data_IF_748881930509
#
_entry.id   IF_748881930509
#
_cell.length_a   1.000
_cell.length_b   1.000
_cell.length_c   1.000
_cell.angle_alpha   90.00
_cell.angle_beta   90.00
_cell.angle_gamma   90.00
#
_symmetry.space_group_name_H-M   'P 1'
#
loop_
_entity.id
_entity.type
_entity.pdbx_description
1 polymer ?
#
# COMPACT_ATOMS: atom_id res chain seq x y z
N UNK A 1 29.40 -10.07 3.10
CA UNK A 1 28.24 -9.32 1.48
C UNK A 1 26.99 -9.82 2.24
N UNK A 2 26.14 -9.05 1.93
CA UNK A 2 24.71 -10.03 2.00
C UNK A 2 23.91 -10.60 0.73
N UNK A 3 23.96 -11.58 0.53
CA UNK A 3 23.81 -12.55 -0.67
C UNK A 3 22.27 -12.31 -0.70
N UNK A 4 21.92 -10.95 -0.77
CA UNK A 4 20.43 -10.94 -1.40
C UNK A 4 20.07 -10.55 -2.90
N UNK A 5 21.34 -11.25 -3.63
CA UNK A 5 21.61 -10.54 -5.22
C UNK A 5 20.74 -11.55 -5.81
N UNK A 6 20.19 -12.80 -5.07
CA UNK A 6 18.68 -13.63 -6.15
C UNK A 6 17.68 -12.39 -6.74
N UNK A 7 18.28 -12.40 -8.18
CA UNK A 7 17.23 -12.13 -9.38
C UNK A 7 15.72 -12.66 -8.90
N UNK A 8 15.48 -14.05 -8.75
CA UNK A 8 14.60 -14.71 -8.57
C UNK A 8 13.69 -14.22 -7.66
N UNK A 9 14.42 -14.20 -6.75
CA UNK A 9 13.84 -13.59 -4.94
C UNK A 9 13.51 -12.32 -4.84
N UNK A 10 13.85 -11.41 -5.83
CA UNK A 10 13.27 -9.84 -6.05
C UNK A 10 12.28 -9.87 -7.20
N UNK A 11 12.20 -10.83 -7.96
CA UNK A 11 11.06 -10.89 -8.67
C UNK A 11 9.67 -11.43 -8.20
N UNK A 12 9.98 -12.37 -6.94
CA UNK A 12 9.13 -12.98 -6.85
C UNK A 12 8.37 -12.03 -5.16
N UNK A 13 9.13 -11.04 -4.63
CA UNK A 13 8.64 -10.24 -3.89
C UNK A 13 7.60 -9.33 -4.39
N UNK A 14 8.00 -8.93 -5.70
CA UNK A 14 7.19 -8.05 -6.52
C UNK A 14 5.89 -8.55 -6.86
N UNK A 15 5.79 -10.08 -7.00
CA UNK A 15 4.90 -10.60 -7.67
C UNK A 15 4.07 -10.59 -6.57
N UNK A 16 4.61 -11.45 -5.35
CA UNK A 16 3.49 -11.31 -4.22
C UNK A 16 2.84 -9.78 -4.01
N UNK A 17 3.47 -8.92 -3.96
CA UNK A 17 3.25 -7.38 -3.89
C UNK A 17 2.00 -6.99 -5.07
N UNK A 18 2.06 -7.31 -6.50
CA UNK A 18 1.09 -7.11 -7.77
C UNK A 18 0.19 -7.63 -7.33
N UNK A 19 0.03 -9.52 -6.95
CA UNK A 19 -0.90 -10.12 -6.64
C UNK A 19 -1.75 -10.16 -5.31
N UNK A 20 -1.15 -9.02 -4.38
CA UNK A 20 -2.06 -8.12 -3.43
C UNK A 20 -2.36 -7.41 -3.81
N UNK A 21 -1.95 -6.62 -4.72
CA UNK A 21 -2.78 -5.41 -5.27
C UNK A 21 -4.46 -5.86 -5.54
N UNK A 22 -4.10 -6.98 -6.49
CA UNK A 22 -5.52 -7.51 -7.03
C UNK A 22 -6.11 -7.58 -5.75
N UNK A 23 -5.82 -8.63 -4.89
CA UNK A 23 -6.57 -9.48 -4.06
C UNK A 23 -7.51 -8.09 -3.14
N UNK A 24 -6.79 -6.95 -2.60
CA UNK A 24 -7.23 -5.58 -2.60
C UNK A 24 -8.54 -5.13 -3.51
N UNK A 25 -8.07 -4.81 -4.52
CA UNK A 25 -9.13 -4.49 -5.34
C UNK A 25 -10.21 -5.83 -5.63
N UNK A 26 -10.33 -6.87 -5.41
CA UNK A 26 -11.46 -7.48 -5.29
C UNK A 26 -11.93 -7.81 -4.07
N UNK A 27 -11.40 -7.83 -2.99
CA UNK A 27 -12.11 -7.11 -1.60
C UNK A 27 -12.80 -6.56 -1.66
N UNK A 28 -12.73 -5.26 -2.17
CA UNK A 28 -13.36 -4.08 -2.73
C UNK A 28 -14.85 -4.08 -3.40
N UNK A 29 -14.50 -4.79 -4.33
CA UNK A 29 -15.24 -5.29 -5.00
C UNK A 29 -16.44 -6.41 -4.49
N UNK A 30 -16.26 -7.62 -3.59
CA UNK A 30 -16.80 -8.35 -2.71
C UNK A 30 -17.59 -7.41 -1.98
N UNK A 31 -17.19 -6.19 -1.15
CA UNK A 31 -17.81 -5.14 -0.42
C UNK A 31 -19.12 -4.58 -1.44
N UNK A 32 -18.53 -4.04 -2.61
CA UNK A 32 -19.23 -2.97 -3.50
C UNK A 32 -20.40 -3.59 -4.06
N UNK A 33 -20.39 -5.45 -4.53
CA UNK A 33 -21.46 -5.64 -5.15
C UNK A 33 -22.07 -6.54 -3.70
N UNK A 34 -21.87 -6.38 -2.66
CA UNK A 34 -23.47 -6.96 -1.70
C UNK A 34 -22.84 -8.44 -1.22
N UNK A 35 -21.84 -8.74 -1.98
CA UNK A 35 -21.49 -10.25 -2.22
C UNK A 35 -21.31 -10.83 -1.10
N UNK A 36 -20.43 -10.12 0.27
CA UNK A 36 -19.88 -10.45 1.26
C UNK A 36 -20.69 -11.40 2.72
N UNK A 37 -21.66 -11.56 2.35
CA UNK A 37 -22.23 -12.92 3.02
C UNK A 37 -22.73 -13.89 1.68
N UNK A 38 -22.31 -14.34 0.54
CA UNK A 38 -22.67 -15.20 -0.03
C UNK A 38 -22.00 -16.58 0.04
N UNK A 39 -21.00 -17.05 1.45
CA UNK A 39 -21.10 -17.79 1.55
C UNK A 39 -21.92 -18.24 3.07
N UNK A 40 -22.75 -17.31 3.42
CA UNK A 40 -23.23 -17.11 5.02
C UNK A 40 -22.32 -17.06 5.80
N UNK A 41 -22.28 -17.24 7.59
CA UNK A 41 -21.97 -16.96 8.68
C UNK A 41 -20.96 -18.43 8.56
N UNK A 42 -20.72 -19.17 6.90
CA UNK A 42 -19.80 -19.79 7.63
C UNK A 42 -17.88 -19.24 7.08
N UNK A 43 -17.07 -19.88 7.61
CA UNK A 43 -15.60 -19.70 7.78
C UNK A 43 -14.92 -20.81 8.42
N UNK A 44 -13.73 -21.64 7.90
CA UNK A 44 -13.16 -21.54 6.16
C UNK A 44 -14.24 -21.80 4.76
N UNK A 45 -15.36 -22.93 5.15
CA UNK A 45 -16.09 -23.58 4.48
C UNK A 45 -16.94 -22.44 3.68
N UNK A 46 -17.55 -22.79 2.77
CA UNK A 46 -18.50 -22.00 2.26
C UNK A 46 -19.72 -22.61 2.13
N UNK A 47 -21.00 -21.89 2.70
CA UNK A 47 -22.37 -22.92 2.86
C UNK A 47 -21.81 -24.28 3.77
N UNK A 48 -20.65 -24.65 4.43
CA UNK A 48 -20.48 -25.78 5.21
C UNK A 48 -20.20 -26.76 4.24
N UNK A 49 -19.61 -26.64 2.81
CA UNK A 49 -19.11 -27.34 1.87
C UNK A 49 -17.83 -26.30 1.74
N UNK A 50 -17.03 -27.22 0.89
CA UNK A 50 -15.41 -27.00 0.36
C UNK A 50 -15.48 -26.30 -0.89
N UNK A 51 -16.16 -26.75 -1.90
CA UNK A 51 -16.70 -26.29 -3.02
C UNK A 51 -18.05 -26.09 -3.87
N UNK A 52 -18.76 -25.08 -3.75
CA UNK A 52 -20.02 -25.07 -4.01
C UNK A 52 -20.21 -25.52 -5.09
N UNK A 53 -21.39 -26.48 -5.22
CA UNK A 53 -21.99 -26.67 -6.66
C UNK A 53 -23.25 -25.80 -6.79
N UNK A 54 -23.72 -25.72 -8.12
CA UNK A 54 -24.34 -24.54 -8.42
C UNK A 54 -24.64 -22.94 -7.75
N UNK A 55 -23.30 -22.51 -7.51
CA UNK A 55 -23.26 -21.23 -6.48
C UNK A 55 -24.19 -20.19 -7.34
N UNK A 56 -24.67 -19.33 -6.06
CA UNK A 56 -25.30 -17.61 -6.67
C UNK A 56 -24.15 -17.16 -7.03
N UNK A 57 -24.16 -15.96 -7.46
CA UNK A 57 -23.31 -15.15 -8.66
C UNK A 57 -22.68 -14.56 -7.29
N UNK A 58 -23.31 -14.31 -5.82
CA UNK A 58 -22.30 -13.79 -4.65
C UNK A 58 -21.53 -14.79 -4.07
N UNK A 59 -22.19 -15.99 -4.15
CA UNK A 59 -21.26 -17.08 -3.36
C UNK A 59 -19.78 -17.29 -4.11
N UNK A 60 -20.22 -17.28 -5.57
CA UNK A 60 -18.84 -16.99 -6.68
C UNK A 60 -17.52 -16.27 -6.47
N UNK A 61 -18.36 -14.67 -6.04
CA UNK A 61 -17.57 -13.46 -5.63
C UNK A 61 -16.88 -13.29 -4.47
N UNK A 62 -17.66 -14.48 -3.53
CA UNK A 62 -16.81 -14.49 -2.26
C UNK A 62 -16.32 -15.35 -1.85
N UNK A 63 -16.50 -16.22 -2.44
CA UNK A 63 -15.62 -17.89 -2.44
C UNK A 63 -14.72 -17.57 -3.05
N UNK A 64 -14.42 -17.41 -4.37
CA UNK A 64 -13.24 -16.83 -5.62
C UNK A 64 -12.49 -15.49 -4.29
N UNK A 65 -12.69 -14.47 -3.63
CA UNK A 65 -11.99 -13.58 -2.93
C UNK A 65 -11.56 -14.64 -1.84
N UNK A 66 -12.20 -15.78 -1.38
CA UNK A 66 -11.37 -16.37 -0.43
C UNK A 66 -10.44 -17.30 -0.97
N UNK A 67 -10.39 -17.99 -1.74
CA UNK A 67 -9.32 -18.42 -2.83
C UNK A 67 -8.37 -17.74 -2.60
N UNK A 68 -8.21 -16.79 -3.48
CA UNK A 68 -7.45 -16.26 -3.44
C UNK A 68 -6.74 -14.93 -2.23
N UNK A 69 -7.00 -14.86 -1.38
CA UNK A 69 -7.04 -14.36 0.37
C UNK A 69 -6.00 -16.01 0.58
N UNK A 70 -6.61 -17.18 0.57
CA UNK A 70 -5.75 -17.96 0.95
C UNK A 70 -4.50 -18.37 -0.03
N UNK A 71 -4.39 -18.23 -0.80
CA UNK A 71 -3.05 -18.35 -1.76
C UNK A 71 -2.24 -17.05 -1.20
N UNK A 72 -2.72 -16.03 -0.95
CA UNK A 72 -1.22 -14.82 -0.26
C UNK A 72 -1.10 -15.68 0.76
N UNK A 73 -1.73 -15.95 1.84
CA UNK A 73 -1.06 -16.84 2.74
C UNK A 73 0.24 -17.61 2.38
N UNK A 74 -0.53 -19.02 1.24
CA UNK A 74 0.98 -19.31 1.12
C UNK A 74 1.52 -18.62 0.10
N UNK A 75 2.07 -17.40 -0.50
CA UNK A 75 2.83 -16.67 -1.32
C UNK A 75 3.79 -15.90 -0.24
N UNK A 76 3.01 -15.28 0.79
CA UNK A 76 3.50 -14.84 1.69
C UNK A 76 4.40 -15.82 2.65
N UNK A 77 4.12 -16.73 3.43
CA UNK A 77 4.73 -17.99 4.08
C UNK A 77 6.00 -18.58 3.14
N UNK A 78 6.02 -18.38 1.62
CA UNK A 78 7.19 -18.88 0.99
C UNK A 78 8.18 -17.88 0.96
N UNK A 79 7.85 -16.44 0.72
CA UNK A 79 8.33 -15.35 1.11
C UNK A 79 9.14 -15.17 2.20
N UNK A 80 8.68 -15.36 3.35
CA UNK A 80 9.10 -15.57 4.78
C UNK A 80 10.43 -16.56 4.67
N UNK A 81 10.10 -17.75 4.30
CA UNK A 81 11.30 -19.04 4.09
C UNK A 81 12.25 -18.48 3.54
N UNK A 82 12.03 -18.69 2.12
CA UNK A 82 12.87 -17.54 1.23
C UNK A 82 13.51 -16.84 2.05
N UNK A 83 13.12 -15.21 1.94
CA UNK A 83 14.05 -14.48 3.05
C UNK A 83 14.87 -14.67 3.57
N UNK A 84 14.52 -15.81 5.13
CA UNK A 84 15.10 -16.10 5.91
C UNK A 84 15.66 -16.96 5.57
N UNK A 85 16.15 -17.71 4.36
CA UNK A 85 17.19 -18.41 4.05
C UNK A 85 18.34 -17.82 3.40
N UNK A 86 18.04 -16.45 2.81
CA UNK A 86 18.93 -15.70 1.66
C UNK A 86 19.62 -14.50 2.64
N UNK A 87 18.60 -13.59 3.64
CA UNK A 87 19.62 -12.94 4.73
C UNK A 87 20.28 -13.08 6.07
N UNK A 88 21.25 -12.44 6.36
CA UNK A 88 21.40 -12.79 7.08
C UNK A 88 20.60 -12.88 9.06
N UNK A 89 20.71 -13.45 9.94
CA UNK A 89 20.22 -12.79 11.11
C UNK A 89 20.40 -11.68 11.37
N UNK A 90 19.45 -10.97 12.05
CA UNK A 90 19.09 -9.80 12.57
C UNK A 90 19.06 -8.28 11.39
N UNK A 91 18.74 -9.20 9.94
CA UNK A 91 18.88 -8.21 8.99
C UNK A 91 16.95 -7.76 8.96
N UNK A 92 17.19 -6.43 9.16
CA UNK A 92 15.65 -5.72 8.94
C UNK A 92 14.95 -6.05 7.89
N UNK A 93 15.22 -6.88 6.76
CA UNK A 93 14.23 -7.69 5.87
C UNK A 93 13.50 -8.64 6.50
N UNK A 94 14.32 -9.23 6.90
CA UNK A 94 13.75 -10.49 8.01
C UNK A 94 12.45 -9.84 8.94
N UNK A 95 12.32 -8.71 9.36
CA UNK A 95 11.42 -7.81 10.45
C UNK A 95 10.14 -7.52 9.73
N UNK A 96 10.45 -6.95 8.15
CA UNK A 96 9.77 -6.27 7.16
C UNK A 96 9.05 -7.45 6.88
N UNK A 97 9.52 -8.70 6.47
CA UNK A 97 8.49 -9.98 6.08
C UNK A 97 8.21 -10.76 7.04
N UNK A 98 8.47 -10.71 8.36
CA UNK A 98 7.51 -11.50 9.48
C UNK A 98 6.37 -10.33 9.80
N UNK A 99 6.52 -8.61 9.38
CA UNK A 99 5.85 -8.46 9.55
C UNK A 99 4.48 -8.46 8.71
N UNK A 100 4.82 -8.55 7.72
CA UNK A 100 4.12 -8.81 6.29
C UNK A 100 3.21 -10.46 6.72
N UNK A 101 3.90 -11.03 7.56
CA UNK A 101 3.59 -12.60 8.04
C UNK A 101 1.90 -12.27 9.16
N UNK A 102 2.81 -11.47 10.14
CA UNK A 102 1.58 -10.89 11.08
C UNK A 102 0.84 -10.60 10.65
N UNK A 103 0.66 -9.18 9.46
CA UNK A 103 -0.47 -8.75 9.23
C UNK A 103 -1.35 -9.41 8.13
N UNK A 104 -1.10 -10.54 7.48
CA UNK A 104 -2.11 -11.29 6.75
C UNK A 104 -2.68 -12.34 7.42
N UNK A 105 -2.02 -12.85 8.51
CA UNK A 105 -2.79 -13.62 9.52
C UNK A 105 -3.80 -12.79 10.16
N UNK A 106 -3.73 -11.37 11.02
CA UNK A 106 -4.69 -10.82 11.09
C UNK A 106 -5.57 -10.06 10.21
N UNK A 107 -5.25 -9.92 8.58
CA UNK A 107 -6.20 -9.62 8.01
C UNK A 107 -7.22 -10.48 7.90
N UNK A 108 -6.74 -11.99 7.56
CA UNK A 108 -7.55 -13.42 7.38
C UNK A 108 -8.12 -13.04 8.51
N UNK A 109 -8.16 -12.62 9.95
CA UNK A 109 -8.55 -13.27 11.32
C UNK A 109 -10.28 -12.24 11.31
N UNK A 110 -9.49 -10.59 10.60
CA UNK A 110 -10.49 -9.95 10.88
C UNK A 110 -11.58 -9.69 9.41
N UNK A 111 -11.09 -10.44 8.52
CA UNK A 111 -11.91 -10.92 7.31
C UNK A 111 -12.89 -12.01 7.72
N UNK A 112 -12.70 -12.96 8.20
CA UNK A 112 -12.93 -14.13 9.14
C UNK A 112 -14.42 -13.85 10.38
N UNK A 113 -14.34 -12.73 10.75
CA UNK A 113 -14.67 -12.40 11.62
C UNK A 113 -15.78 -11.15 11.03
N UNK A 114 -15.81 -10.56 10.07
CA UNK A 114 -16.89 -10.15 9.03
C UNK A 114 -17.91 -10.48 9.01
N UNK A 115 -17.82 -11.89 8.34
CA UNK A 115 -18.85 -12.95 8.16
C UNK A 115 -19.24 -13.70 9.02
N UNK A 116 -18.12 -14.06 10.30
CA UNK A 116 -18.69 -15.21 11.39
C UNK A 116 -19.85 -13.71 12.16
N UNK A 117 -19.51 -12.90 12.41
CA UNK A 117 -20.50 -11.44 13.17
C UNK A 117 -21.23 -11.15 12.83
N UNK A 118 -21.40 -11.57 11.01
CA UNK A 118 -22.33 -10.99 10.11
C UNK A 118 -22.45 -9.49 9.85
N UNK A 119 -21.31 -8.51 9.98
CA UNK A 119 -21.19 -7.44 9.66
C UNK A 119 -20.58 -7.08 8.26
N UNK A 120 -21.34 -7.79 7.64
CA UNK A 120 -21.85 -7.65 5.91
C UNK A 120 -22.85 -7.17 5.35
N UNK A 121 -23.16 -7.73 3.75
CA UNK A 121 -24.02 -7.12 3.15
C UNK A 121 -24.86 -5.78 3.62
N UNK A 122 -26.31 -5.98 4.23
CA UNK A 122 -26.65 -4.71 4.69
C UNK A 122 -26.39 -4.54 6.42
N UNK A 123 -25.59 -4.81 6.92
CA UNK A 123 -25.75 -4.31 8.23
C UNK A 123 -24.92 -3.23 8.31
N UNK A 124 -25.76 -2.26 8.70
CA UNK A 124 -25.56 -0.82 8.86
C UNK A 124 -24.69 -0.34 10.41
N UNK A 125 -24.31 -1.93 11.18
CA UNK A 125 -23.15 -0.85 12.34
C UNK A 125 -22.88 -0.61 12.27
N UNK A 126 -22.00 0.25 13.55
CA UNK A 126 -20.84 0.65 13.97
C UNK A 126 -19.93 -0.22 13.81
N UNK A 127 -19.94 -1.48 14.38
CA UNK A 127 -19.37 -2.56 14.78
C UNK A 127 -18.60 -2.97 13.26
N UNK A 128 -19.62 -2.92 12.43
CA UNK A 128 -19.33 -3.08 10.52
C UNK A 128 -18.15 -2.24 10.31
N UNK A 129 -18.50 -0.75 10.64
CA UNK A 129 -18.01 0.23 10.36
C UNK A 129 -15.96 -0.05 10.87
N UNK A 130 -16.22 0.01 12.34
CA UNK A 130 -15.20 0.02 12.85
C UNK A 130 -14.23 -1.68 12.07
N UNK A 131 -14.70 -2.66 12.14
CA UNK A 131 -14.18 -3.76 11.45
C UNK A 131 -13.87 -3.07 10.14
N UNK A 132 -14.03 -2.59 9.21
CA UNK A 132 -13.73 -2.28 7.56
C UNK A 132 -12.61 -1.10 7.63
N UNK A 133 -12.87 -0.43 9.32
CA UNK A 133 -11.79 0.62 9.20
C UNK A 133 -10.13 0.10 9.88
N UNK A 134 -10.55 -1.13 10.52
CA UNK A 134 -9.02 -1.94 10.87
C UNK A 134 -8.64 -2.93 9.98
N UNK A 135 -10.13 -3.66 9.51
CA UNK A 135 -9.91 -4.43 7.83
C UNK A 135 -8.29 -3.62 7.01
N UNK A 136 -9.14 -2.46 6.52
CA UNK A 136 -8.48 -1.46 5.45
C UNK A 136 -6.79 -0.88 6.00
N UNK A 137 -6.76 -0.79 7.21
CA UNK A 137 -5.67 -0.15 8.39
C UNK A 137 -4.48 -1.85 8.22
N UNK A 138 -4.86 -2.27 8.62
CA UNK A 138 -4.40 -3.89 8.07
C UNK A 138 -3.79 -4.16 7.05
N UNK A 139 -4.22 -4.39 5.88
CA UNK A 139 -4.05 -3.73 4.55
C UNK A 139 -3.33 -3.12 4.36
N UNK A 140 -3.25 -1.83 4.28
CA UNK A 140 -2.24 -0.71 4.05
C UNK A 140 -0.93 -1.25 5.11
N UNK A 141 -1.33 -1.51 6.36
CA UNK A 141 0.15 -1.87 6.96
C UNK A 141 0.58 -3.40 6.40
N UNK A 142 0.08 -4.10 5.79
CA UNK A 142 0.26 -5.66 5.24
C UNK A 142 1.41 -5.39 3.63
N UNK A 143 0.65 -4.60 2.67
CA UNK A 143 1.36 -4.06 1.52
C UNK A 143 2.59 -2.82 1.82
N UNK A 144 2.13 -2.04 2.74
CA UNK A 144 3.84 -1.36 3.26
C UNK A 144 4.85 -2.54 3.79
N UNK A 145 4.81 -3.73 4.72
CA UNK A 145 5.35 -4.53 4.79
C UNK A 145 6.21 -5.56 3.61
N UNK A 146 4.62 -5.95 2.74
CA UNK A 146 5.44 -6.60 1.43
C UNK A 146 6.20 -5.75 0.68
N UNK A 147 5.70 -4.05 0.68
CA UNK A 147 6.41 -3.30 -0.33
C UNK A 147 8.17 -2.79 0.31
N UNK A 148 7.75 -2.57 1.87
CA UNK A 148 9.48 -2.58 2.34
C UNK A 148 10.10 -3.67 1.97
N UNK A 149 9.86 -5.05 1.98
CA UNK A 149 10.66 -6.02 1.59
C UNK A 149 10.88 -6.11 0.02
N UNK A 150 10.13 -5.75 -0.85
CA UNK A 150 10.64 -5.89 -1.93
C UNK A 150 11.57 -4.54 -2.65
N UNK A 151 11.15 -3.40 -1.66
CA UNK A 151 12.35 -2.38 -2.13
C UNK A 151 14.13 -2.23 -1.30
N UNK A 152 13.45 -3.17 -0.49
CA UNK A 152 15.16 -3.49 0.16
C UNK A 152 15.39 -4.79 -0.60
N UNK A 153 14.83 -5.61 -0.75
CA UNK A 153 15.44 -6.82 -1.80
C UNK A 153 16.10 -6.56 -2.99
N UNK A 154 15.76 -5.64 -3.75
CA UNK A 154 15.95 -4.89 -4.99
C UNK A 154 17.52 -3.89 -5.02
N UNK A 155 17.13 -2.79 -3.85
CA UNK A 155 17.70 -1.53 -3.75
C UNK A 155 18.56 -1.74 -2.56
N UNK A 156 18.66 -2.84 -1.37
CA UNK A 156 19.59 -2.60 -0.85
C UNK A 156 19.12 -2.33 0.75
N UNK A 157 19.43 -2.79 2.13
CA UNK A 157 18.87 -2.50 2.87
C UNK A 157 19.52 -1.09 4.06
N UNK A 158 19.02 -0.77 4.28
CA UNK A 158 19.75 0.58 5.35
C UNK A 158 21.03 -0.25 6.48
N UNK A 159 21.36 0.63 6.06
CA UNK A 159 23.01 0.24 6.85
C UNK A 159 22.93 1.20 8.36
N UNK A 160 22.36 2.23 8.59
CA UNK A 160 22.21 3.19 10.08
C UNK A 160 20.64 3.97 9.29
N UNK A 161 20.29 4.15 10.69
CA UNK A 161 18.80 4.46 10.97
C UNK A 161 19.25 6.39 10.47
N UNK A 162 18.27 6.71 10.22
CA UNK A 162 17.91 8.24 9.47
C UNK A 162 18.24 8.74 10.79
N UNK A 163 19.53 9.95 10.50
CA UNK A 163 19.56 11.12 12.21
C UNK A 163 18.67 11.85 11.55
N UNK A 164 18.56 12.25 10.41
CA UNK A 164 16.99 13.49 10.43
C UNK A 164 16.00 13.16 10.85
N UNK A 165 15.59 13.83 12.12
CA UNK A 165 14.62 14.01 13.30
C UNK A 165 13.47 14.48 12.22
N UNK A 166 13.69 15.35 11.25
CA UNK A 166 12.52 16.07 10.94
C UNK A 166 11.67 15.01 9.69
N UNK A 167 12.87 14.41 8.89
CA UNK A 167 12.10 13.56 7.59
C UNK A 167 11.58 12.35 8.71
N UNK A 168 12.08 12.07 9.61
CA UNK A 168 11.77 11.15 10.63
C UNK A 168 10.11 11.17 10.83
N UNK A 169 10.10 12.26 11.99
CA UNK A 169 8.70 12.77 11.97
C UNK A 169 7.66 13.09 10.72
N UNK A 170 8.01 13.58 9.88
CA UNK A 170 6.87 13.95 8.70
C UNK A 170 6.76 12.41 8.19
N UNK A 171 7.52 11.59 7.89
CA UNK A 171 7.10 10.61 7.15
C UNK A 171 5.93 9.37 7.99
N UNK A 172 6.05 9.62 9.69
CA UNK A 172 5.47 9.10 10.50
C UNK A 172 4.30 10.05 10.20
N UNK A 173 4.30 10.81 10.24
CA UNK A 173 2.76 11.88 10.20
C UNK A 173 2.00 11.49 9.00
N UNK A 174 3.08 11.51 7.77
CA UNK A 174 2.15 11.25 6.25
C UNK A 174 1.94 9.81 6.54
N UNK A 175 2.93 8.83 7.31
CA UNK A 175 1.72 7.59 7.04
C UNK A 175 0.74 7.44 8.13
N UNK A 176 0.71 8.09 9.05
CA UNK A 176 -0.07 8.03 10.20
C UNK A 176 -1.53 8.61 9.38
N UNK A 177 -1.53 10.17 8.87
CA UNK A 177 -2.12 10.58 8.00
C UNK A 177 -2.93 9.89 6.86
N UNK A 178 -2.04 9.02 6.38
CA UNK A 178 -2.78 7.79 5.00
C UNK A 178 -3.37 7.21 5.50
N UNK A 179 -2.86 6.36 6.94
CA UNK A 179 -4.12 5.54 7.28
C UNK A 179 -4.99 5.82 8.24
N UNK A 180 -4.65 7.27 8.54
CA UNK A 180 -6.80 7.84 9.22
C UNK A 180 -7.29 8.18 7.66
N UNK A 181 -6.77 8.38 6.79
CA UNK A 181 -7.09 8.98 5.19
C UNK A 181 -8.30 7.46 4.58
N UNK A 182 -6.99 6.22 4.52
CA UNK A 182 -7.76 5.00 4.65
C UNK A 182 -8.97 4.74 4.92
N UNK A 183 -9.16 4.82 6.61
CA UNK A 183 -9.86 4.30 7.85
C UNK A 183 -11.79 5.56 7.53
N UNK A 184 -11.23 6.53 7.24
CA UNK A 184 -12.20 7.79 6.90
C UNK A 184 -13.12 7.10 5.50
N UNK A 185 -11.89 6.64 4.42
CA UNK A 185 -12.40 6.45 2.98
C UNK A 185 -12.78 4.82 2.93
N UNK A 186 -12.32 3.86 3.98
CA UNK A 186 -13.55 2.97 4.25
C UNK A 186 -15.03 2.99 5.09
N UNK A 187 -15.14 4.25 5.84
CA UNK A 187 -16.59 4.48 6.40
C UNK A 187 -17.47 4.78 4.89
N UNK A 188 -16.56 5.69 4.36
CA UNK A 188 -17.36 6.92 3.02
C UNK A 188 -17.96 5.95 1.85
N UNK A 189 -16.72 4.40 1.99
CA UNK A 189 -17.26 3.62 0.51
C UNK A 189 -18.78 2.67 1.23
N UNK A 190 -18.27 2.47 2.31
CA UNK A 190 -19.84 1.40 3.18
C UNK A 190 -20.96 2.65 2.95
N UNK A 191 -21.08 4.12 3.20
CA UNK A 191 -22.08 4.46 3.37
C UNK A 191 -22.98 4.72 2.13
N UNK A 192 -21.87 4.72 1.06
CA UNK A 192 -22.34 4.63 0.03
C UNK A 192 -22.78 3.39 -1.38
N UNK A 193 -22.63 2.51 -0.37
CA UNK A 193 -23.20 0.97 -0.56
C UNK A 193 -24.20 0.55 0.15
N UNK A 194 -24.28 1.21 1.22
CA UNK A 194 -25.50 1.17 1.91
C UNK A 194 -26.52 2.01 1.92
N UNK A 195 -26.56 3.26 1.21
CA UNK A 195 -27.82 4.25 1.51
C UNK A 195 -27.10 4.93 -0.30
N UNK A 196 -27.42 4.32 -1.37
CA UNK A 196 -27.72 4.44 -2.36
C UNK A 196 -28.70 5.59 -2.76
N UNK A 197 -27.94 7.24 -3.48
CA UNK A 197 -29.21 7.63 -4.22
C UNK A 197 -29.12 8.30 -5.57
N UNK A 198 -30.08 8.53 -5.97
CA UNK A 198 -30.53 8.60 -7.66
C UNK A 198 -30.38 9.57 -8.06
N UNK A 199 -29.52 10.77 -7.13
CA UNK A 199 -28.99 12.53 -7.72
C UNK A 199 -28.08 12.56 -6.89
N UNK A 200 -27.09 13.64 -7.30
CA UNK A 200 -25.77 14.16 -6.59
C UNK A 200 -26.86 15.35 -5.35
N UNK A 201 -27.94 16.37 -6.11
CA UNK A 201 -28.74 16.89 -4.98
C UNK A 201 -29.29 15.70 -3.74
N UNK A 202 -29.99 14.88 -3.91
CA UNK A 202 -30.60 13.67 -3.38
C UNK A 202 -29.14 13.64 -2.29
N UNK A 203 -28.27 13.38 -2.33
CA UNK A 203 -26.82 12.65 -1.66
C UNK A 203 -26.56 13.69 -1.02
N UNK A 204 -26.62 14.84 -1.08
CA UNK A 204 -26.31 16.28 -0.58
C UNK A 204 -27.27 16.45 0.38
N UNK A 205 -28.64 16.70 0.26
CA UNK A 205 -29.80 16.50 1.26
C UNK A 205 -29.64 15.64 2.34
N UNK A 206 -29.56 14.56 1.98
CA UNK A 206 -29.17 13.26 2.32
C UNK A 206 -27.97 13.49 3.71
N UNK A 207 -26.85 13.71 3.22
CA UNK A 207 -25.68 14.00 3.84
C UNK A 207 -25.60 14.98 4.89
N UNK A 208 -26.73 16.06 4.78
CA UNK A 208 -27.16 17.11 5.73
C UNK A 208 -27.81 17.47 6.58
N UNK A 209 -29.18 16.26 6.20
CA UNK A 209 -30.06 15.79 7.31
C UNK A 209 -29.87 15.69 8.47
N UNK A 210 -30.99 16.28 9.47
CA UNK A 210 -30.56 16.13 10.76
C UNK A 210 -30.93 14.85 11.69
N UNK A 211 -31.70 13.87 10.90
CA UNK A 211 -31.38 12.45 11.12
C UNK A 211 -30.94 11.51 10.11
N UNK A 212 -30.03 12.00 9.35
CA UNK A 212 -29.32 11.25 8.66
C UNK A 212 -28.45 10.00 9.71
N UNK A 213 -28.45 9.11 8.81
CA UNK A 213 -27.34 7.74 9.97
C UNK A 213 -26.10 8.67 9.72
N UNK A 214 -25.23 7.65 10.75
CA UNK A 214 -24.19 8.54 11.13
C UNK A 214 -22.99 8.33 10.20
N UNK A 215 -23.25 7.26 9.33
CA UNK A 215 -22.35 6.78 8.33
C UNK A 215 -22.11 8.02 7.52
N UNK A 216 -23.17 8.48 7.11
CA UNK A 216 -23.50 9.38 6.07
C UNK A 216 -23.12 11.08 6.77
N UNK A 217 -22.67 11.48 8.14
CA UNK A 217 -22.78 12.24 8.61
C UNK A 217 -20.65 12.70 8.52
N UNK A 218 -20.28 10.88 8.51
CA UNK A 218 -18.79 10.83 8.50
C UNK A 218 -18.29 10.88 7.28
N UNK A 219 -19.40 10.66 6.50
CA UNK A 219 -18.85 10.64 4.67
C UNK A 219 -18.58 12.19 4.59
N UNK A 220 -18.69 13.61 4.61
CA UNK A 220 -18.32 14.43 4.81
C UNK A 220 -17.23 15.17 5.20
N UNK A 221 -16.22 14.33 5.57
CA UNK A 221 -15.41 14.47 6.63
C UNK A 221 -14.26 14.00 5.57
N UNK A 222 -14.38 12.81 5.15
CA UNK A 222 -13.32 12.37 4.09
C UNK A 222 -12.75 13.06 2.68
N UNK A 223 -13.48 13.66 2.18
CA UNK A 223 -12.70 15.15 1.24
C UNK A 223 -12.03 16.02 1.93
N UNK A 224 -12.07 16.53 2.77
CA UNK A 224 -11.28 17.16 3.89
C UNK A 224 -10.11 17.02 4.72
N UNK A 225 -10.11 15.30 5.13
CA UNK A 225 -8.98 14.97 5.54
C UNK A 225 -8.09 14.54 4.01
N UNK A 226 -8.71 14.33 2.89
CA UNK A 226 -8.01 13.93 1.87
C UNK A 226 -7.25 15.31 1.29
N UNK A 227 -7.55 16.34 1.29
CA UNK A 227 -7.54 17.25 0.61
C UNK A 227 -6.31 17.84 1.56
N UNK A 228 -6.30 17.90 2.95
CA UNK A 228 -5.57 18.08 3.97
C UNK A 228 -4.06 17.15 4.19
N UNK A 229 -4.24 15.86 4.11
CA UNK A 229 -3.38 14.44 3.98
C UNK A 229 -3.07 14.84 2.54
N UNK A 230 -3.60 15.15 1.48
CA UNK A 230 -3.18 15.50 0.41
C UNK A 230 -1.91 16.33 -0.19
N UNK A 231 -2.73 17.64 0.84
CA UNK A 231 -1.81 18.64 0.22
C UNK A 231 -0.22 18.72 1.55
N UNK A 232 -0.48 17.97 2.36
CA UNK A 232 0.78 17.52 3.16
C UNK A 232 1.52 16.22 2.42
N UNK A 233 1.09 15.92 2.01
CA UNK A 233 1.99 14.60 0.65
C UNK A 233 2.81 15.34 0.03
N UNK A 234 1.94 16.53 -1.05
CA UNK A 234 2.53 17.22 -1.80
C UNK A 234 3.74 18.21 -1.23
N UNK A 235 3.61 19.03 -0.16
CA UNK A 235 4.76 19.39 0.68
C UNK A 235 5.51 18.82 1.02
N UNK A 236 5.36 17.62 1.44
CA UNK A 236 6.26 16.73 2.01
C UNK A 236 7.34 16.01 0.93
N UNK A 237 6.72 15.85 -0.12
CA UNK A 237 7.22 15.30 -1.79
C UNK A 237 8.47 16.20 -1.78
N UNK A 238 7.99 17.73 -2.18
CA UNK A 238 8.87 18.51 -2.40
C UNK A 238 10.01 18.92 -1.98
N UNK A 239 9.15 19.07 -0.29
CA UNK A 239 11.00 19.09 0.84
C UNK A 239 11.62 17.96 0.73
N UNK A 240 11.11 16.92 0.57
CA UNK A 240 12.15 15.80 0.85
C UNK A 240 13.23 15.57 -0.81
N UNK A 241 12.91 15.82 -1.75
CA UNK A 241 13.16 15.93 -2.89
C UNK A 241 14.68 17.04 -2.64
N UNK A 242 13.98 18.11 -2.32
CA UNK A 242 15.05 19.14 -2.36
C UNK A 242 16.05 18.63 -1.05
N UNK A 243 15.88 18.27 0.03
CA UNK A 243 16.84 17.69 1.03
C UNK A 243 17.43 16.65 0.09
N UNK A 244 16.96 15.42 -0.23
CA UNK A 244 17.82 14.19 -0.70
C UNK A 244 17.83 14.34 -2.17
N UNK A 245 18.39 14.91 -2.85
CA UNK A 245 18.41 15.01 -4.56
C UNK A 245 18.73 13.90 -5.14
N UNK A 246 18.42 12.17 -5.08
CA UNK A 246 18.78 11.42 -5.66
C UNK A 246 17.64 11.13 -6.77
N UNK A 247 17.69 10.26 -7.92
CA UNK A 247 17.19 10.22 -9.09
C UNK A 247 15.76 8.94 -8.34
N UNK A 248 16.23 8.07 -7.76
CA UNK A 248 14.93 7.18 -7.14
C UNK A 248 13.55 8.62 -6.04
N UNK A 249 13.87 8.89 -5.40
CA UNK A 249 13.57 9.73 -4.39
C UNK A 249 12.68 11.09 -5.41
N UNK A 250 13.00 11.57 -6.62
CA UNK A 250 12.76 12.40 -7.32
C UNK A 250 11.84 11.78 -8.26
N UNK A 251 11.78 10.97 -8.57
CA UNK A 251 10.83 10.13 -9.56
C UNK A 251 9.91 9.69 -8.46
N UNK A 252 9.84 8.79 -7.30
CA UNK A 252 8.90 8.08 -6.19
C UNK A 252 8.03 9.50 -5.75
N UNK A 253 8.39 10.87 -5.34
CA UNK A 253 8.04 12.14 -5.36
C UNK A 253 7.53 12.41 -6.14
N UNK A 254 7.50 12.59 -7.82
CA UNK A 254 6.98 13.20 -8.60
C UNK A 254 5.64 12.19 -8.90
N UNK A 255 5.85 10.83 -8.59
CA UNK A 255 4.60 9.84 -8.74
C UNK A 255 3.36 9.61 -7.47
N UNK A 256 4.17 10.46 -6.76
CA UNK A 256 3.57 10.70 -5.37
C UNK A 256 1.97 11.90 -5.40
N UNK A 257 2.87 13.11 -6.48
CA UNK A 257 2.08 14.35 -6.67
C UNK A 257 1.27 13.77 -7.72
N UNK A 258 1.32 13.41 -8.77
CA UNK A 258 0.93 13.04 -10.11
C UNK A 258 -0.28 12.06 -9.25
N UNK A 259 -0.02 10.66 -8.59
CA UNK A 259 -1.42 10.05 -7.86
C UNK A 259 -2.30 10.79 -6.78
N UNK A 260 -1.45 11.36 -6.01
CA UNK A 260 -2.38 12.42 -5.57
C UNK A 260 -3.34 13.34 -6.37
N UNK A 261 -2.79 14.05 -7.00
CA UNK A 261 -3.55 14.81 -8.04
C UNK A 261 -4.92 13.87 -8.54
N UNK A 262 -4.68 13.06 -9.22
CA UNK A 262 -5.29 11.69 -9.66
C UNK A 262 -6.42 11.30 -8.66
N UNK A 263 -6.04 11.41 -7.62
CA UNK A 263 -6.84 10.74 -6.25
C UNK A 263 -8.01 11.81 -5.81
N UNK A 264 -7.67 12.88 -6.19
CA UNK A 264 -8.33 14.27 -5.81
C UNK A 264 -9.71 13.88 -7.48
N UNK A 265 -9.24 14.23 -8.64
CA UNK A 265 -10.10 14.06 -9.54
C UNK A 265 -10.66 12.54 -9.26
N UNK A 266 -10.10 11.41 -8.69
CA UNK A 266 -11.43 10.11 -8.77
C UNK A 266 -12.45 10.48 -7.86
N UNK A 267 -12.08 11.19 -6.46
CA UNK A 267 -12.84 11.17 -5.74
C UNK A 267 -13.65 12.37 -5.86
N UNK A 268 -13.74 13.50 -6.81
CA UNK A 268 -14.71 14.47 -7.46
C UNK A 268 -15.58 13.29 -8.74
N UNK A 269 -14.80 12.37 -9.00
CA UNK A 269 -15.72 12.24 -10.03
C UNK A 269 -16.58 10.85 -9.41
N UNK A 270 -16.25 10.19 -8.28
CA UNK A 270 -16.79 9.56 -7.29
C UNK A 270 -18.33 10.39 -6.63
N UNK A 271 -18.17 11.48 -6.26
CA UNK A 271 -19.26 12.11 -5.94
C UNK A 271 -20.37 12.47 -7.08
N UNK A 272 -19.82 12.55 -8.13
CA UNK A 272 -20.54 13.19 -9.63
C UNK A 272 -21.60 11.79 -10.44
N UNK A 273 -20.74 10.83 -10.25
CA UNK A 273 -21.03 10.09 -10.96
C UNK A 273 -21.91 8.83 -9.89
N UNK A 274 -22.01 9.20 -8.83
CA UNK A 274 -23.01 8.61 -7.85
C UNK A 274 -22.20 6.98 -7.13
N UNK A 275 -20.75 6.99 -7.01
CA UNK A 275 -19.70 5.38 -6.65
C UNK A 275 -20.36 4.69 -6.87
N UNK A 276 -19.84 5.09 -8.63
CA UNK A 276 -20.27 3.34 -9.38
C UNK A 276 -19.03 2.35 -8.80
N UNK A 277 -19.93 1.17 -8.95
CA UNK A 277 -18.18 0.15 -7.90
C UNK A 277 -17.07 0.11 -9.20
N UNK A 278 -16.83 0.44 -9.99
CA UNK A 278 -15.43 0.19 -11.04
C UNK A 278 -14.90 1.63 -10.79
N UNK A 279 -15.35 2.88 -10.29
CA UNK A 279 -14.48 3.72 -9.81
C UNK A 279 -13.89 3.71 -8.84
N UNK A 280 -15.00 2.80 -7.70
CA UNK A 280 -14.58 2.98 -6.48
C UNK A 280 -13.21 1.67 -6.01
N UNK A 281 -13.18 0.88 -7.32
CA UNK A 281 -12.02 -0.13 -7.14
C UNK A 281 -10.55 0.92 -7.95
N UNK A 282 -11.38 1.69 -8.60
CA UNK A 282 -9.43 2.61 -9.41
C UNK A 282 -9.65 3.39 -8.04
N UNK A 283 -10.00 3.73 -7.88
CA UNK A 283 -10.22 4.71 -6.26
C UNK A 283 -9.30 3.90 -5.38
N UNK A 284 -9.87 3.27 -4.64
CA UNK A 284 -8.67 2.38 -3.86
C UNK A 284 -7.31 1.66 -4.38
N UNK A 285 -7.50 1.29 -5.79
CA UNK A 285 -5.82 1.07 -6.70
C UNK A 285 -5.11 1.95 -6.19
N UNK A 286 -5.33 3.48 -6.80
CA UNK A 286 -4.31 4.45 -6.88
C UNK A 286 -4.19 4.86 -5.50
N UNK A 287 -5.50 5.03 -4.59
CA UNK A 287 -4.98 4.91 -2.78
C UNK A 287 -3.75 4.53 -2.36
N UNK A 288 -4.11 3.00 -3.07
CA UNK A 288 -2.87 2.09 -2.62
C UNK A 288 -1.29 2.13 -3.10
N UNK A 289 -1.37 2.52 -4.73
CA UNK A 289 -0.48 2.93 -5.18
C UNK A 289 0.12 4.33 -4.64
N UNK A 290 -0.31 5.19 -4.28
CA UNK A 290 0.10 6.63 -3.38
C UNK A 290 0.73 5.51 -2.13
N UNK A 291 0.03 5.15 -1.51
CA UNK A 291 0.35 4.49 0.07
C UNK A 291 2.18 3.67 -0.61
N UNK A 292 2.31 3.31 -1.36
CA UNK A 292 3.76 1.87 -1.91
C UNK A 292 4.31 3.35 -2.44
N UNK A 293 3.85 4.43 -2.93
CA UNK A 293 4.98 5.52 -3.73
C UNK A 293 5.63 6.35 -2.16
N UNK A 294 4.50 6.62 -0.93
CA UNK A 294 4.70 7.25 0.30
C UNK A 294 5.62 6.06 1.04
N UNK A 295 5.81 5.02 0.81
CA UNK A 295 6.12 3.94 2.03
C UNK A 295 7.85 3.87 1.03
N UNK A 296 7.93 3.44 -0.32
CA UNK A 296 9.39 3.89 -1.14
C UNK A 296 10.18 4.77 -0.55
N UNK A 297 9.55 6.50 -1.21
CA UNK A 297 9.71 7.64 -1.03
C UNK A 297 10.80 7.31 0.64
N UNK A 298 9.93 7.13 1.98
CA UNK A 298 10.39 6.99 2.94
C UNK A 298 11.63 5.58 3.05
N UNK A 299 11.78 4.68 2.31
CA UNK A 299 12.66 3.74 2.30
C UNK A 299 14.30 4.33 1.81
N UNK A 300 13.70 5.22 0.49
CA UNK A 300 14.31 5.98 -0.09
C UNK A 300 15.47 6.73 0.42
N UNK A 301 14.75 7.73 1.11
CA UNK A 301 15.21 9.24 2.32
C UNK A 301 15.83 8.72 2.97
N UNK A 302 15.51 6.94 3.81
CA UNK A 302 16.74 6.32 4.95
C UNK A 302 17.41 5.53 4.41
N UNK A 303 17.37 4.83 3.46
CA UNK A 303 18.74 4.08 3.15
C UNK A 303 19.69 5.18 2.08
N UNK A 304 21.15 5.18 2.51
CA UNK A 304 22.24 5.77 2.56
C UNK A 304 22.31 4.81 1.15
N UNK A 305 22.05 5.07 -0.21
CA UNK A 305 22.51 3.81 -1.17
C UNK A 305 23.86 4.47 -1.45
N UNK A 306 24.83 4.49 -1.28
CA UNK A 306 26.18 4.30 -1.95
C UNK A 306 25.90 3.58 -2.78
N UNK A 307 25.78 4.32 -4.24
CA UNK A 307 25.77 3.74 -5.70
C UNK A 307 26.90 3.64 -5.75
N UNK A 308 27.75 2.29 -5.92
CA UNK A 308 29.03 2.21 -6.58
C UNK A 308 29.16 3.29 -7.58
N UNK A 309 29.99 4.76 -7.23
CA UNK A 309 30.45 5.64 -8.28
C UNK A 309 30.64 4.73 -9.71
N UNK A 310 29.66 4.96 -10.78
CA UNK A 310 30.33 4.63 -11.91
C UNK A 310 31.20 5.82 -12.00
N UNK A 311 33.02 5.70 -11.86
CA UNK A 311 33.66 6.04 -12.14
C UNK A 311 34.58 5.14 -12.37
N UNK A 312 34.80 4.16 -13.38
CA UNK A 312 36.11 3.40 -14.01
C UNK A 312 37.15 4.13 -13.50
N UNK A 313 38.02 3.51 -12.28
CA UNK A 313 39.03 3.44 -11.90
C UNK A 313 39.93 2.96 -13.20
N UNK A 314 39.79 3.60 -14.26
CA UNK A 314 40.62 2.73 -15.36
C UNK A 314 42.05 3.07 -15.22
N UNK A 315 43.18 2.01 -14.69
CA UNK A 315 44.71 2.37 -14.32
C UNK A 315 44.99 2.73 -15.57
N UNK A 316 44.91 2.74 -16.69
CA UNK A 316 45.41 3.83 -18.15
C UNK A 316 45.73 4.98 -17.78
N UNK A 317 44.68 5.99 -16.60
CA UNK A 317 44.82 7.24 -16.67
C UNK A 317 45.66 8.04 -15.92
N UNK A 318 46.21 7.23 -14.86
CA UNK A 318 47.29 7.19 -13.95
C UNK A 318 48.49 7.11 -14.84
N UNK A 319 48.66 6.04 -15.72
CA UNK A 319 50.35 5.80 -16.46
C UNK A 319 50.59 7.19 -17.28
N UNK A 320 49.49 8.05 -17.90
CA UNK A 320 49.80 9.20 -18.63
C UNK A 320 50.25 10.41 -17.77
N UNK A 321 50.11 10.54 -16.23
CA UNK A 321 49.95 11.42 -15.77
C UNK A 321 51.91 11.46 -14.89
N UNK A 322 52.33 10.34 -15.10
CA UNK A 322 53.59 9.96 -14.53
C UNK A 322 54.47 9.43 -15.56
N UNK A 323 54.21 9.70 -16.72
CA UNK A 323 54.83 10.00 -17.66
C UNK A 323 55.51 11.19 -17.99
N UNK A 324 54.82 12.27 -17.73
CA UNK A 324 54.34 13.63 -18.17
C UNK A 324 55.62 14.39 -17.22
N UNK A 325 55.24 13.70 -16.15
CA UNK A 325 55.99 14.28 -14.73
C UNK A 325 57.59 13.75 -15.07
N UNK A 326 57.77 12.72 -15.20
CA UNK A 326 59.19 12.26 -15.80
C UNK A 326 60.01 13.08 -16.89
N UNK A 327 59.36 13.14 -17.84
CA UNK A 327 59.90 14.54 -18.90
C UNK A 327 60.17 15.61 -18.64
N UNK A 328 59.16 16.19 -17.94
CA UNK A 328 59.54 17.54 -17.33
C UNK A 328 60.91 17.86 -16.52
N UNK A 329 61.47 16.32 -15.20
CA UNK A 329 62.57 16.67 -14.46
C UNK A 329 63.53 16.10 -15.28
N UNK A 330 64.08 15.78 -16.70
CA UNK A 330 65.34 15.02 -17.04
C UNK A 330 65.49 16.50 -18.06
N UNK A 331 64.82 17.93 -18.21
CA UNK A 331 65.45 18.91 -19.20
C UNK A 331 65.59 20.03 -17.97
N UNK A 332 65.97 19.86 -16.83
CA UNK A 332 66.37 20.75 -15.64
C UNK A 332 68.20 20.11 -15.53
N UNK A 333 68.99 20.32 -16.10
CA UNK A 333 70.18 19.87 -15.90
C UNK A 333 71.44 20.63 -16.85
#
# INVERSE_FOLDING_TARGET
>A
MQNTNSTSLKRFSWLVLIYNLFVIVFGAYVRATGSGAGCGSHWPLCNGVVIPQNPAIETIVEFTHRITSGFTVLLIAILIIWVWRRSQKGSPVRVSVALAGFFIITESLIGAGLVLFELVAHNDSMARAFSMMAHLVNTFLLIASIGITSFWLSFGVPQTAPKDRQARLLSLLGAGGMLFLGASGAVTALGDTLFPVGSLAEGLQQDFATTAHILLRLRVFHPVIAILVGGFLIGFSIWLRRRYPWNPVKQLGNWLIFLVGLQWGLGMLNLVLLAPVWLQLVHLLVTTLIWLSLVGLCVFAWVPLEFPSGISHNPIHDTINQSSARESSQMEI
#
